data_IF_366069302188
#
_entry.id   IF_366069302188
#
_cell.length_a   1.000
_cell.length_b   1.000
_cell.length_c   1.000
_cell.angle_alpha   90.00
_cell.angle_beta   90.00
_cell.angle_gamma   90.00
#
_symmetry.space_group_name_H-M   'P 1'
#
loop_
_entity.id
_entity.type
_entity.pdbx_description
1 polymer ?
#
# COMPACT_ATOMS: atom_id res chain seq x y z
N UNK A 1 -14.20 -11.86 14.63
CA UNK A 1 -12.42 -10.78 14.47
C UNK A 1 -12.95 -10.79 16.26
N UNK A 2 -11.67 -10.72 16.96
CA UNK A 2 -11.26 -10.36 18.05
C UNK A 2 -10.99 -8.72 17.55
N UNK A 3 -11.23 -7.70 18.49
CA UNK A 3 -10.96 -6.45 18.17
C UNK A 3 -9.92 -6.35 18.03
N UNK A 4 -8.83 -5.89 17.32
CA UNK A 4 -8.57 -4.68 16.97
C UNK A 4 -8.46 -4.82 15.63
N UNK A 5 -8.86 -5.04 14.58
CA UNK A 5 -8.87 -4.26 12.93
C UNK A 5 -9.59 -3.06 12.99
N UNK A 6 -11.06 -3.33 12.69
CA UNK A 6 -11.57 -1.84 12.83
C UNK A 6 -11.25 -0.57 13.85
N UNK A 7 -10.82 -0.58 14.52
CA UNK A 7 -10.46 0.12 15.64
C UNK A 7 -9.50 1.45 14.71
N UNK A 8 -8.50 0.07 14.77
CA UNK A 8 -7.19 0.59 14.21
C UNK A 8 -7.59 1.29 12.37
N UNK A 9 -8.62 0.84 11.65
CA UNK A 9 -8.87 1.29 10.25
C UNK A 9 -9.80 2.68 10.84
N UNK A 10 -10.07 2.65 11.89
CA UNK A 10 -10.41 4.12 12.21
C UNK A 10 -9.64 5.11 12.87
N UNK A 11 -8.78 4.53 13.31
CA UNK A 11 -7.41 5.74 14.16
C UNK A 11 -6.76 6.14 12.79
N UNK A 12 -6.49 4.94 11.76
CA UNK A 12 -5.51 5.46 10.88
C UNK A 12 -6.45 6.12 9.84
N UNK A 13 -7.54 6.37 9.69
CA UNK A 13 -8.59 6.77 8.65
C UNK A 13 -8.13 8.36 9.12
N UNK A 14 -8.52 8.89 10.60
CA UNK A 14 -8.13 10.09 11.12
C UNK A 14 -6.87 10.28 11.31
N UNK A 15 -6.06 9.72 11.49
CA UNK A 15 -4.62 9.94 10.86
C UNK A 15 -4.00 10.72 10.02
N UNK A 16 -4.31 9.97 8.55
CA UNK A 16 -4.28 10.21 7.72
C UNK A 16 -5.25 11.35 7.08
N UNK A 17 -6.59 11.65 7.20
CA UNK A 17 -7.15 12.94 7.43
C UNK A 17 -6.43 14.45 8.14
N UNK A 18 -6.02 13.85 9.40
CA UNK A 18 -5.22 14.56 10.14
C UNK A 18 -4.22 15.75 9.27
N UNK A 19 -3.32 14.73 8.92
CA UNK A 19 -1.74 14.72 8.58
C UNK A 19 -2.29 15.45 7.07
N UNK A 20 -3.11 15.31 6.42
CA UNK A 20 -3.67 15.93 4.94
C UNK A 20 -4.12 17.22 5.14
N UNK A 21 -4.77 17.18 6.02
CA UNK A 21 -5.07 18.89 6.70
C UNK A 21 -3.75 20.00 7.22
N UNK A 22 -2.65 19.42 7.71
CA UNK A 22 -1.74 19.72 8.30
C UNK A 22 -0.71 20.28 7.14
N UNK A 23 -0.98 19.31 5.94
CA UNK A 23 -0.23 19.43 4.83
C UNK A 23 -0.72 20.71 4.18
N UNK A 24 -1.87 20.94 4.03
CA UNK A 24 -3.08 21.51 3.43
C UNK A 24 -2.44 22.84 3.98
N UNK A 25 -2.43 23.53 5.28
CA UNK A 25 -1.68 24.25 5.88
C UNK A 25 -0.33 24.78 5.43
N UNK A 26 0.37 23.82 5.72
CA UNK A 26 1.95 23.98 4.94
C UNK A 26 1.66 24.82 3.78
N UNK A 27 1.01 23.75 3.12
CA UNK A 27 0.61 24.58 1.63
C UNK A 27 0.65 25.78 1.54
N UNK A 28 -0.42 26.05 1.98
CA UNK A 28 -0.74 27.57 1.80
C UNK A 28 -0.09 28.48 2.15
N UNK A 29 0.99 28.18 3.21
CA UNK A 29 2.27 28.98 4.28
C UNK A 29 3.39 29.33 2.89
N UNK A 30 3.67 27.79 2.66
CA UNK A 30 4.58 28.48 1.61
C UNK A 30 4.02 28.80 0.14
N UNK A 31 2.92 29.15 -0.35
CA UNK A 31 2.22 30.40 -1.09
C UNK A 31 2.39 31.72 -0.59
N UNK A 32 1.87 31.80 0.59
CA UNK A 32 2.34 33.10 1.51
C UNK A 32 3.44 33.61 1.55
N UNK A 33 4.80 32.50 1.45
CA UNK A 33 6.62 33.08 1.97
C UNK A 33 6.37 33.28 0.44
N UNK A 34 6.05 32.53 -0.57
CA UNK A 34 6.33 32.87 -1.77
C UNK A 34 5.91 34.51 -2.73
N UNK A 35 5.05 34.57 -2.05
CA UNK A 35 4.19 35.59 -2.54
C UNK A 35 4.94 36.96 -1.68
N UNK A 36 5.34 36.82 -0.52
CA UNK A 36 6.07 37.71 0.34
C UNK A 36 7.37 38.13 -0.41
N UNK A 37 8.47 37.32 -0.48
CA UNK A 37 9.82 36.81 -1.11
C UNK A 37 9.55 37.64 -2.47
N UNK A 38 8.87 37.31 -3.38
CA UNK A 38 8.58 38.00 -4.69
C UNK A 38 8.30 39.59 -4.49
N UNK A 39 7.62 39.73 -3.74
CA UNK A 39 7.45 41.23 -2.89
C UNK A 39 8.81 41.74 -2.62
N UNK A 40 9.33 41.24 -1.74
CA UNK A 40 10.23 41.94 -1.33
C UNK A 40 11.43 41.91 -2.38
N UNK A 41 11.25 41.57 -3.49
CA UNK A 41 12.70 41.68 -4.75
C UNK A 41 13.80 40.48 -4.55
N UNK A 42 13.31 39.00 -3.72
CA UNK A 42 13.68 38.03 -4.16
C UNK A 42 12.81 36.69 -4.83
N UNK A 43 12.69 37.24 -5.94
CA UNK A 43 12.01 36.29 -7.23
C UNK A 43 12.85 34.90 -7.06
N UNK A 44 14.00 34.56 -6.96
CA UNK A 44 14.88 33.36 -6.93
C UNK A 44 14.75 32.21 -5.70
N UNK A 45 14.43 32.95 -4.82
CA UNK A 45 14.03 32.26 -3.57
C UNK A 45 11.98 31.66 -3.20
N UNK A 46 11.68 32.74 -4.30
CA UNK A 46 10.00 32.65 -4.55
C UNK A 46 10.17 31.67 -5.45
N UNK A 47 10.62 31.37 -6.13
CA UNK A 47 10.27 29.76 -7.44
C UNK A 47 11.14 29.40 -6.78
N UNK A 48 12.10 29.10 -5.70
CA UNK A 48 12.41 27.45 -5.21
C UNK A 48 11.46 27.10 -3.92
N UNK A 49 10.86 28.17 -3.06
CA UNK A 49 9.63 27.65 -2.19
C UNK A 49 8.37 26.94 -2.97
N UNK A 50 8.04 27.62 -4.27
CA UNK A 50 6.96 27.46 -5.24
C UNK A 50 7.37 26.07 -6.05
N UNK A 51 8.50 25.26 -6.39
CA UNK A 51 9.23 24.23 -6.53
C UNK A 51 8.51 22.92 -5.11
N UNK A 52 8.80 23.96 -4.03
CA UNK A 52 9.06 22.77 -2.94
C UNK A 52 7.34 22.95 -2.35
N UNK A 53 6.50 23.86 -2.54
CA UNK A 53 5.02 23.53 -2.50
C UNK A 53 4.43 22.90 -3.50
N UNK A 54 4.72 22.16 -4.37
CA UNK A 54 4.71 21.33 -5.56
C UNK A 54 4.41 20.21 -4.74
N UNK A 55 5.31 19.62 -4.22
CA UNK A 55 6.00 18.19 -3.49
C UNK A 55 4.35 17.91 -2.56
N UNK A 56 4.48 19.27 -1.45
CA UNK A 56 3.65 19.14 -0.17
C UNK A 56 2.21 18.88 -0.96
N UNK A 57 1.87 19.61 -2.23
CA UNK A 57 0.59 19.88 -2.67
C UNK A 57 -0.01 18.18 -3.48
N UNK A 58 1.15 17.73 -3.71
CA UNK A 58 1.09 16.00 -4.07
C UNK A 58 1.26 15.07 -2.66
N UNK A 59 1.81 15.17 -1.76
CA UNK A 59 1.83 14.48 -0.80
C UNK A 59 0.30 14.59 0.09
N UNK A 60 -0.01 16.01 -0.13
CA UNK A 60 -1.33 15.94 0.57
C UNK A 60 -2.57 15.63 -0.58
N UNK A 61 -3.03 15.32 -1.79
CA UNK A 61 -3.46 14.61 -2.34
C UNK A 61 -3.27 13.39 -2.41
N UNK A 62 -2.31 12.65 -2.34
CA UNK A 62 -2.18 11.08 -1.79
C UNK A 62 -2.77 10.52 -0.44
N UNK A 63 -2.44 11.55 0.15
CA UNK A 63 -3.25 11.17 1.73
C UNK A 63 -4.86 11.69 1.82
N UNK A 64 -5.41 12.85 0.51
CA UNK A 64 -6.74 12.84 0.80
C UNK A 64 -7.53 11.85 0.88
N UNK A 65 -9.13 12.13 0.29
CA UNK A 65 -10.34 11.73 0.23
C UNK A 65 -10.71 11.13 -0.94
N UNK A 66 -9.96 11.72 -1.93
CA UNK A 66 -10.22 10.95 -3.32
C UNK A 66 -10.08 9.67 -3.48
N UNK A 67 -10.27 9.46 -4.93
CA UNK A 67 -10.72 7.82 -5.13
C UNK A 67 -9.54 7.23 -5.62
N UNK A 68 -8.49 8.18 -6.03
CA UNK A 68 -7.30 7.77 -6.36
C UNK A 68 -6.40 8.25 -5.55
N UNK A 69 -6.52 8.26 -4.07
CA UNK A 69 -5.92 8.47 -3.15
C UNK A 69 -4.79 7.26 -2.79
N UNK A 70 -3.82 6.93 -2.33
CA UNK A 70 -3.28 5.96 -1.11
C UNK A 70 -3.89 5.82 -0.37
N UNK A 71 -4.24 6.90 0.63
CA UNK A 71 -5.41 6.41 1.74
C UNK A 71 -6.64 6.08 1.48
N UNK A 72 -7.08 6.13 0.41
CA UNK A 72 -8.32 5.42 0.06
C UNK A 72 -8.18 3.82 0.02
N UNK A 73 -7.33 3.91 -1.04
CA UNK A 73 -7.25 2.33 -1.35
C UNK A 73 -6.74 1.62 -0.18
N UNK A 74 -5.63 2.33 0.68
CA UNK A 74 -5.39 1.48 2.03
C UNK A 74 -6.26 1.28 2.85
N UNK A 75 -7.44 2.28 3.20
CA UNK A 75 -8.24 1.94 4.33
C UNK A 75 -9.17 1.19 3.13
N UNK A 76 -9.37 0.76 2.26
CA UNK A 76 -10.27 -0.12 1.17
C UNK A 76 -10.51 -1.25 1.50
N UNK A 77 -8.56 -1.60 1.22
CA UNK A 77 -8.04 -3.03 1.14
C UNK A 77 -8.48 -3.37 3.08
N UNK A 78 -7.87 -2.45 4.23
CA UNK A 78 -8.00 -3.12 5.79
C UNK A 78 -9.60 -3.16 5.43
N UNK A 79 -10.61 -2.79 5.20
CA UNK A 79 -11.75 -2.59 5.41
C UNK A 79 -12.31 -3.97 4.63
N UNK A 80 -12.10 -4.49 3.57
CA UNK A 80 -12.22 -5.28 2.58
C UNK A 80 -11.42 -7.07 3.44
N UNK A 81 -10.74 -6.74 4.25
CA UNK A 81 -10.06 -7.34 5.00
C UNK A 81 -11.18 -7.50 6.39
N UNK A 82 -10.98 -6.40 6.74
CA UNK A 82 -12.10 -6.77 7.95
C UNK A 82 -13.76 -7.31 7.98
N UNK A 83 -13.69 -6.81 6.65
CA UNK A 83 -15.24 -8.03 6.28
C UNK A 83 -15.47 -9.08 5.47
N UNK A 84 -13.76 -9.70 4.91
CA UNK A 84 -14.04 -10.91 4.37
C UNK A 84 -12.65 -12.20 4.97
N UNK A 85 -12.32 -11.65 6.13
CA UNK A 85 -11.44 -12.28 7.41
C UNK A 85 -12.17 -13.10 8.10
N UNK A 86 -12.91 -13.96 7.73
CA UNK A 86 -13.83 -15.36 8.80
C UNK A 86 -12.31 -15.21 9.73
N UNK A 87 -13.48 -15.69 11.17
CA UNK A 87 -12.49 -15.86 12.13
C UNK A 87 -11.80 -17.74 11.78
N UNK A 88 -10.55 -17.64 12.26
CA UNK A 88 -10.07 -19.37 12.60
C UNK A 88 -10.84 -20.18 12.40
N UNK A 89 -11.79 -21.13 11.37
CA UNK A 89 -12.26 -22.20 10.94
C UNK A 89 -11.93 -23.36 11.69
N UNK A 90 -11.88 -24.30 11.41
CA UNK A 90 -11.86 -25.56 11.55
C UNK A 90 -10.32 -25.85 11.31
N UNK A 91 -9.24 -26.85 12.18
CA UNK A 91 -8.27 -27.41 11.44
C UNK A 91 -7.97 -27.59 10.27
N UNK A 92 -8.56 -27.98 9.44
CA UNK A 92 -8.74 -28.18 8.01
C UNK A 92 -8.98 -27.01 6.84
N UNK A 93 -9.92 -26.36 7.42
CA UNK A 93 -10.46 -25.11 6.59
C UNK A 93 -8.70 -23.96 5.83
N UNK A 94 -8.89 -23.38 5.16
CA UNK A 94 -7.96 -22.83 4.68
C UNK A 94 -8.31 -21.26 4.69
N UNK A 95 -7.55 -20.99 6.16
CA UNK A 95 -7.91 -19.42 6.45
C UNK A 95 -7.06 -17.97 6.53
N UNK A 96 -7.43 -17.13 6.35
CA UNK A 96 -6.25 -15.73 5.54
C UNK A 96 -5.52 -16.16 7.25
N UNK A 97 -5.52 -16.24 8.22
CA UNK A 97 -4.45 -16.51 9.36
C UNK A 97 -3.78 -17.54 8.91
N UNK A 98 -4.00 -18.58 8.84
CA UNK A 98 -2.85 -19.53 8.06
C UNK A 98 -2.14 -19.71 7.34
N UNK A 99 -2.86 -18.93 6.32
CA UNK A 99 -2.16 -18.31 4.34
C UNK A 99 -1.02 -17.48 5.59
N UNK A 100 -1.27 -16.36 5.66
CA UNK A 100 -0.04 -15.37 6.20
C UNK A 100 0.81 -16.40 7.98
N UNK A 101 0.33 -16.62 8.35
CA UNK A 101 1.43 -17.71 9.26
C UNK A 101 2.32 -18.90 8.42
N UNK A 102 1.62 -19.64 7.26
CA UNK A 102 2.46 -19.97 6.60
C UNK A 102 3.47 -18.60 5.73
N UNK A 103 2.89 -17.72 5.35
CA UNK A 103 4.08 -16.55 4.74
C UNK A 103 4.63 -16.15 5.49
N UNK A 104 4.94 -15.99 6.96
CA UNK A 104 5.53 -15.50 8.36
C UNK A 104 6.94 -16.77 8.63
N UNK A 105 6.35 -18.23 8.38
CA UNK A 105 7.55 -19.31 8.83
C UNK A 105 7.62 -20.16 7.21
N UNK A 106 7.31 -19.95 6.18
CA UNK A 106 7.83 -19.98 5.15
C UNK A 106 9.41 -19.33 5.25
N UNK A 107 10.41 -20.17 4.66
CA UNK A 107 11.69 -19.84 4.14
C UNK A 107 11.31 -18.84 3.26
N UNK A 108 12.62 -17.98 3.11
CA UNK A 108 12.77 -17.04 2.50
C UNK A 108 12.44 -17.51 0.70
N UNK A 109 13.48 -18.50 0.41
CA UNK A 109 13.21 -19.83 -0.80
C UNK A 109 11.72 -19.89 -1.05
N UNK A 110 10.72 -20.47 0.23
CA UNK A 110 9.62 -21.00 -0.19
C UNK A 110 8.23 -20.30 -0.81
N UNK A 111 8.26 -18.88 -0.15
CA UNK A 111 8.06 -17.55 -1.25
C UNK A 111 7.51 -17.65 -2.60
N UNK A 112 9.03 -17.92 -2.96
CA UNK A 112 9.40 -17.51 -4.02
C UNK A 112 9.10 -19.07 -4.86
N UNK A 113 8.66 -20.34 -4.53
CA UNK A 113 7.97 -21.05 -4.98
C UNK A 113 6.20 -20.73 -4.82
N UNK A 114 5.95 -20.07 -4.35
CA UNK A 114 4.44 -19.97 -4.52
C UNK A 114 3.61 -19.85 -6.05
N UNK A 115 4.46 -18.85 -6.64
CA UNK A 115 3.63 -18.37 -8.28
C UNK A 115 3.77 -20.06 -9.20
N UNK A 116 5.40 -20.34 -9.12
CA UNK A 116 5.30 -21.33 -10.09
C UNK A 116 4.65 -22.39 -9.50
N UNK A 117 3.92 -22.55 -7.98
CA UNK A 117 3.23 -23.36 -7.45
C UNK A 117 1.60 -23.42 -7.66
N UNK A 118 1.60 -22.27 -7.61
CA UNK A 118 -0.18 -21.30 -8.62
C UNK A 118 -0.26 -21.52 -9.92
N UNK A 119 0.92 -21.73 -11.01
CA UNK A 119 1.11 -21.99 -12.14
C UNK A 119 1.32 -23.57 -12.63
N UNK A 120 1.31 -24.36 -11.19
CA UNK A 120 1.03 -25.65 -10.98
C UNK A 120 -0.07 -26.13 -11.58
N UNK A 121 -0.69 -25.74 -10.18
CA UNK A 121 -1.79 -25.92 -10.42
C UNK A 121 -2.78 -25.98 -11.32
N UNK A 122 -2.66 -24.06 -11.88
CA UNK A 122 -3.70 -24.08 -13.25
C UNK A 122 -2.82 -24.98 -14.47
N UNK A 123 -1.99 -25.34 -14.36
CA UNK A 123 -1.54 -26.58 -15.38
C UNK A 123 -2.33 -27.62 -15.31
N UNK A 124 -1.90 -28.13 -14.24
CA UNK A 124 -2.70 -29.49 -13.71
C UNK A 124 -4.09 -29.54 -14.23
N UNK A 125 -4.95 -28.40 -14.12
CA UNK A 125 -6.35 -28.57 -14.77
C UNK A 125 -6.40 -27.85 -15.93
N UNK A 126 -5.06 -28.08 -16.63
CA UNK A 126 -5.07 -27.60 -18.29
C UNK A 126 -4.33 -28.83 -18.60
N UNK A 127 -4.17 -29.93 -18.11
CA UNK A 127 -3.39 -30.87 -18.49
C UNK A 127 -1.93 -30.76 -19.07
N UNK A 128 -1.37 -29.84 -18.59
CA UNK A 128 -0.03 -29.22 -18.80
C UNK A 128 0.84 -29.36 -17.90
N UNK A 129 2.03 -30.53 -18.19
CA UNK A 129 3.16 -30.37 -17.23
C UNK A 129 4.24 -29.46 -16.84
N UNK A 130 4.36 -28.97 -15.68
CA UNK A 130 5.36 -28.01 -15.67
C UNK A 130 6.88 -28.55 -15.60
N UNK A 131 7.55 -28.48 -16.34
CA UNK A 131 9.05 -29.13 -16.06
C UNK A 131 10.04 -28.50 -15.43
N UNK A 132 11.23 -29.17 -14.51
CA UNK A 132 12.29 -28.73 -14.59
C UNK A 132 12.86 -27.63 -14.79
N UNK A 133 12.92 -27.81 -16.00
CA UNK A 133 13.58 -26.15 -17.01
C UNK A 133 12.58 -25.31 -16.75
N UNK A 134 11.16 -25.26 -17.11
CA UNK A 134 9.93 -24.40 -16.82
C UNK A 134 10.54 -23.63 -15.38
N UNK A 135 10.73 -24.44 -14.25
CA UNK A 135 10.66 -23.83 -12.75
C UNK A 135 12.22 -23.21 -12.70
N UNK A 136 13.29 -23.54 -13.20
CA UNK A 136 14.46 -23.54 -13.67
C UNK A 136 14.41 -22.24 -14.19
N UNK A 137 14.21 -21.42 -15.06
CA UNK A 137 13.87 -20.34 -15.80
C UNK A 137 12.96 -19.21 -14.86
N UNK A 138 11.72 -19.51 -14.18
CA UNK A 138 10.72 -19.41 -13.55
C UNK A 138 11.75 -18.62 -12.05
N UNK A 139 12.53 -19.13 -11.68
CA UNK A 139 13.30 -18.78 -10.14
C UNK A 139 14.92 -17.88 -10.58
N UNK A 140 14.96 -17.85 -11.89
CA UNK A 140 16.22 -17.15 -12.58
C UNK A 140 15.68 -15.63 -12.42
N UNK A 141 14.42 -15.74 -12.99
CA UNK A 141 13.83 -14.05 -13.09
C UNK A 141 13.68 -13.64 -11.50
N UNK A 142 13.41 -14.03 -10.56
CA UNK A 142 13.44 -13.39 -9.51
C UNK A 142 14.73 -13.45 -8.35
N UNK A 143 15.93 -13.88 -8.62
CA UNK A 143 16.96 -13.78 -8.39
C UNK A 143 17.77 -12.60 -8.96
#
# INVERSE_FOLDING_TARGET
>A
MPEPLTSYIIDLHYAFYTLSSHLQNFYNDLVYLADNLASEGNPASANDVDNARIHIWDLKTDLSEGVTSTRYHLIRSLQWIDTNWDGDGEEYELTMSKILEALWDAKPYQCLLFVPMIDAMRGAIGEKTITEDYMTKALRRFS
#
